data_IF_193099198769
#
_entry.id   IF_193099198769
#
_cell.length_a   1.000
_cell.length_b   1.000
_cell.length_c   1.000
_cell.angle_alpha   90.00
_cell.angle_beta   90.00
_cell.angle_gamma   90.00
#
_symmetry.space_group_name_H-M   'P 1'
#
loop_
_entity.id
_entity.type
_entity.pdbx_description
1 polymer ?
#
# COMPACT_ATOMS: atom_id res chain seq x y z
N UNK A 1 10.38 -7.28 -23.59
CA UNK A 1 9.21 -7.03 -23.28
C UNK A 1 8.53 -6.71 -22.07
N UNK A 2 8.89 -7.57 -21.08
CA UNK A 2 8.38 -7.81 -19.90
C UNK A 2 9.07 -6.48 -18.60
N UNK A 3 9.59 -6.58 -18.86
CA UNK A 3 10.87 -5.31 -17.82
C UNK A 3 11.20 -4.33 -18.54
N UNK A 4 10.92 -3.35 -17.67
CA UNK A 4 11.51 -1.69 -17.70
C UNK A 4 12.70 -1.69 -18.06
N UNK A 5 13.44 -1.08 -18.70
CA UNK A 5 14.58 -0.99 -19.13
C UNK A 5 14.75 1.38 -19.09
N UNK A 6 15.73 1.86 -18.70
CA UNK A 6 15.97 3.83 -18.98
C UNK A 6 16.53 3.50 -20.02
N UNK A 7 16.49 4.45 -20.42
CA UNK A 7 17.24 5.06 -22.18
C UNK A 7 18.64 4.83 -22.44
N UNK A 8 19.37 4.20 -21.19
CA UNK A 8 20.57 4.47 -21.26
C UNK A 8 20.67 2.85 -21.24
N UNK A 9 19.56 2.31 -21.10
CA UNK A 9 19.89 0.20 -21.30
C UNK A 9 20.19 0.03 -20.53
N UNK A 10 19.98 0.58 -18.88
CA UNK A 10 19.95 -0.02 -17.72
C UNK A 10 18.45 -0.87 -17.06
N UNK A 11 18.33 -2.23 -17.22
CA UNK A 11 17.19 -2.35 -16.61
C UNK A 11 16.93 -1.72 -15.26
N UNK A 12 15.60 -1.70 -15.42
CA UNK A 12 14.87 -0.73 -13.92
C UNK A 12 14.63 -1.39 -12.68
N UNK A 13 15.15 -0.99 -11.70
CA UNK A 13 15.34 -1.73 -10.50
C UNK A 13 14.67 -1.17 -9.29
N UNK A 14 13.43 -0.51 -9.43
CA UNK A 14 12.81 0.06 -8.34
C UNK A 14 12.22 -1.13 -7.62
N UNK A 15 12.02 -2.41 -7.65
CA UNK A 15 11.51 -3.34 -7.12
C UNK A 15 13.29 -3.44 -5.75
N UNK A 16 14.19 -3.05 -5.92
CA UNK A 16 15.21 -3.92 -5.82
C UNK A 16 15.13 -5.25 -5.50
N UNK A 17 14.60 -6.01 -6.88
CA UNK A 17 14.77 -7.46 -6.58
C UNK A 17 14.99 -7.66 -7.91
N UNK A 18 16.17 -6.52 -8.74
CA UNK A 18 17.16 -6.91 -9.84
C UNK A 18 16.05 -6.64 -11.54
N UNK A 19 14.80 -6.38 -11.11
CA UNK A 19 14.02 -5.63 -12.40
C UNK A 19 12.71 -5.39 -11.71
N UNK A 20 12.15 -4.77 -12.79
CA UNK A 20 10.69 -4.54 -12.69
C UNK A 20 9.93 -4.70 -13.79
N UNK A 21 8.78 -5.37 -13.19
CA UNK A 21 7.55 -5.33 -14.54
C UNK A 21 6.83 -4.31 -14.92
N UNK A 22 6.72 -4.22 -16.40
CA UNK A 22 5.87 -3.38 -17.33
C UNK A 22 4.63 -3.57 -17.53
N UNK A 23 3.92 -3.18 -16.37
CA UNK A 23 2.69 -3.06 -16.47
C UNK A 23 1.96 -2.58 -17.06
N UNK A 24 2.18 -1.31 -17.59
CA UNK A 24 1.77 -0.96 -18.93
C UNK A 24 2.00 -1.42 -19.81
N UNK A 25 2.45 -2.03 -20.43
CA UNK A 25 2.62 -2.54 -21.81
C UNK A 25 1.54 -3.80 -21.64
N UNK A 26 0.68 -3.66 -22.96
CA UNK A 26 -0.74 -4.59 -22.51
C UNK A 26 -0.26 -6.13 -22.67
N UNK A 27 0.74 -6.74 -23.12
CA UNK A 27 0.82 -8.10 -22.85
C UNK A 27 1.12 -8.24 -21.46
N UNK A 28 1.83 -7.47 -20.34
CA UNK A 28 2.37 -7.61 -19.16
C UNK A 28 0.78 -7.37 -18.75
N UNK A 29 0.46 -6.52 -18.92
CA UNK A 29 -0.78 -5.83 -18.46
C UNK A 29 -2.29 -6.92 -18.57
N UNK A 30 -2.00 -8.34 -19.24
CA UNK A 30 -2.61 -9.09 -20.05
C UNK A 30 -2.57 -10.22 -18.93
N UNK A 31 -1.02 -10.73 -19.02
CA UNK A 31 -0.64 -11.87 -18.24
C UNK A 31 -0.93 -11.56 -16.72
N UNK A 32 -0.67 -10.73 -16.23
CA UNK A 32 -1.30 -10.25 -14.38
C UNK A 32 -2.76 -10.20 -14.70
N UNK A 33 -3.36 -9.97 -15.34
CA UNK A 33 -5.15 -9.77 -15.41
C UNK A 33 -5.58 -11.39 -15.53
N UNK A 34 -4.94 -12.22 -16.28
CA UNK A 34 -5.38 -13.47 -17.00
C UNK A 34 -5.09 -14.34 -15.38
N UNK A 35 -3.89 -13.62 -14.84
CA UNK A 35 -3.43 -14.63 -13.78
C UNK A 35 -4.25 -14.02 -12.45
N UNK A 36 -4.27 -13.33 -12.24
CA UNK A 36 -5.81 -13.01 -11.24
C UNK A 36 -6.85 -14.00 -11.34
N UNK A 37 -7.31 -13.81 -12.64
CA UNK A 37 -9.08 -14.49 -12.98
C UNK A 37 -8.42 -15.84 -13.27
N UNK A 38 -7.27 -16.23 -13.61
CA UNK A 38 -7.05 -17.92 -13.11
C UNK A 38 -7.04 -18.24 -11.97
N UNK A 39 -6.63 -17.38 -11.00
CA UNK A 39 -6.46 -17.84 -9.66
C UNK A 39 -7.64 -17.88 -8.52
N UNK A 40 -8.63 -16.72 -9.48
CA UNK A 40 -9.86 -16.63 -8.76
C UNK A 40 -11.35 -17.37 -8.89
N UNK A 41 -10.66 -18.20 -10.60
CA UNK A 41 -11.76 -18.99 -11.20
C UNK A 41 -11.48 -20.25 -10.82
N UNK A 42 -10.08 -20.72 -10.73
CA UNK A 42 -9.20 -22.65 -10.64
C UNK A 42 -9.94 -22.68 -9.33
N UNK A 43 -9.40 -21.80 -8.72
CA UNK A 43 -9.16 -22.06 -6.85
C UNK A 43 -9.61 -21.16 -5.91
N UNK A 44 -10.89 -20.51 -6.50
CA UNK A 44 -11.69 -20.09 -5.75
C UNK A 44 -11.28 -18.90 -4.67
N UNK A 45 -10.33 -18.50 -4.79
CA UNK A 45 -9.39 -17.73 -3.79
C UNK A 45 -10.23 -15.96 -3.62
N UNK A 46 -10.69 -15.47 -2.62
CA UNK A 46 -11.04 -14.67 -2.03
C UNK A 46 -10.67 -13.08 -2.31
N UNK A 47 -9.31 -13.06 -2.82
CA UNK A 47 -8.71 -11.76 -2.98
C UNK A 47 -7.09 -11.39 -3.38
N UNK A 48 -6.65 -10.73 -3.77
CA UNK A 48 -4.79 -10.41 -4.01
C UNK A 48 -4.54 -9.54 -3.40
N UNK A 49 -3.50 -9.63 -3.11
CA UNK A 49 -2.56 -8.36 -2.51
C UNK A 49 -1.31 -8.87 -3.10
N UNK A 50 -1.14 -7.49 -3.92
CA UNK A 50 0.04 -7.10 -4.38
C UNK A 50 1.23 -6.56 -3.86
N UNK A 51 2.43 -7.16 -3.81
CA UNK A 51 3.89 -7.16 -3.41
C UNK A 51 4.17 -5.62 -4.51
N UNK A 52 4.87 -4.29 -3.67
CA UNK A 52 5.18 -3.07 -4.40
C UNK A 52 4.21 -2.57 -5.87
N UNK A 53 2.81 -2.76 -5.22
CA UNK A 53 1.67 -2.12 -6.04
C UNK A 53 2.27 -1.22 -6.62
N UNK A 54 2.93 0.42 -5.73
CA UNK A 54 3.23 1.08 -5.98
C UNK A 54 4.64 0.99 -7.78
N UNK A 55 4.73 0.04 -8.01
CA UNK A 55 5.54 -0.14 -9.22
C UNK A 55 4.44 -0.80 -10.08
N UNK A 56 3.00 -1.08 -9.92
CA UNK A 56 2.50 -1.12 -11.13
C UNK A 56 1.98 0.04 -11.34
N UNK A 57 0.89 0.21 -12.76
CA UNK A 57 0.28 1.37 -13.11
C UNK A 57 -1.50 1.15 -12.17
N UNK A 58 -1.87 1.86 -12.58
CA UNK A 58 -3.60 2.98 -11.49
C UNK A 58 -4.22 2.01 -12.96
N UNK A 59 -3.92 1.87 -14.23
CA UNK A 59 -4.83 1.61 -14.96
C UNK A 59 -4.81 -0.19 -15.13
N UNK A 60 -4.13 -0.63 -14.94
CA UNK A 60 -3.73 -2.31 -14.67
C UNK A 60 -4.87 -2.67 -13.13
N UNK A 61 -4.66 -1.77 -12.15
CA UNK A 61 -4.88 -2.02 -11.11
C UNK A 61 -7.09 -2.12 -11.04
N UNK A 62 -7.19 -0.48 -11.73
CA UNK A 62 -8.49 -0.43 -12.40
C UNK A 62 -9.04 -1.45 -12.93
N UNK A 63 -8.31 -2.18 -14.05
CA UNK A 63 -8.35 -3.38 -14.75
C UNK A 63 -9.14 -3.81 -14.61
N UNK A 64 -8.41 -4.76 -13.29
CA UNK A 64 -8.20 -5.38 -12.88
C UNK A 64 -9.38 -6.03 -11.76
N UNK A 65 -9.74 -4.55 -10.68
CA UNK A 65 -10.82 -4.65 -10.18
C UNK A 65 -12.12 -4.18 -10.70
N UNK A 66 -12.18 -3.93 -12.16
CA UNK A 66 -13.55 -3.48 -13.25
C UNK A 66 -13.57 -5.36 -13.70
N UNK A 67 -12.92 -6.31 -13.50
CA UNK A 67 -13.24 -7.54 -13.94
C UNK A 67 -13.59 -8.37 -13.08
N UNK A 68 -12.80 -8.19 -12.10
CA UNK A 68 -13.09 -9.07 -10.75
C UNK A 68 -14.95 -8.75 -10.39
N UNK A 69 -15.23 -7.26 -10.55
CA UNK A 69 -16.57 -6.62 -10.14
C UNK A 69 -17.46 -7.27 -10.80
N UNK A 70 -17.07 -7.03 -12.51
CA UNK A 70 -18.29 -7.69 -13.58
C UNK A 70 -18.16 -9.36 -13.35
N UNK A 71 -17.43 -10.29 -12.94
CA UNK A 71 -17.34 -11.65 -12.81
C UNK A 71 -18.05 -12.02 -11.38
N UNK A 72 -17.68 -11.43 -10.45
CA UNK A 72 -18.32 -11.53 -8.96
C UNK A 72 -18.77 -10.41 -8.32
N UNK A 73 -19.22 -9.78 -8.71
CA UNK A 73 -19.97 -8.03 -7.85
C UNK A 73 -19.16 -7.71 -7.58
N UNK A 74 -19.31 -6.25 -7.36
CA UNK A 74 -18.83 -4.82 -6.71
C UNK A 74 -18.64 -5.04 -5.74
N UNK A 75 -16.72 -5.29 -5.14
CA UNK A 75 -15.98 -5.38 -3.99
C UNK A 75 -15.89 -6.83 -3.20
N UNK A 76 -16.87 -7.66 -4.16
CA UNK A 76 -16.88 -9.17 -3.23
C UNK A 76 -15.25 -9.54 -3.74
N UNK A 77 -14.71 -9.27 -4.40
CA UNK A 77 -13.22 -9.78 -4.33
C UNK A 77 -12.42 -9.26 -3.99
N UNK A 78 -11.47 -9.42 -2.66
CA UNK A 78 -10.55 -7.98 -1.84
C UNK A 78 -9.41 -7.82 -3.49
N UNK A 79 -8.68 -6.72 -3.01
CA UNK A 79 -8.03 -6.30 -4.42
C UNK A 79 -6.78 -4.87 -3.29
N UNK A 80 -5.57 -5.32 -2.96
CA UNK A 80 -5.29 -4.26 -2.27
C UNK A 80 -3.49 -4.82 -2.36
N UNK A 81 -2.72 -3.50 -1.81
CA UNK A 81 -1.89 -3.77 -2.00
C UNK A 81 -0.56 -2.77 -1.37
N UNK A 82 0.82 -2.91 -1.22
CA UNK A 82 1.40 -2.00 -0.83
C UNK A 82 1.90 -0.66 -1.74
N UNK A 83 1.67 0.44 -1.91
CA UNK A 83 1.60 1.97 -2.28
C UNK A 83 2.95 2.63 -2.26
N UNK A 84 4.18 1.79 -2.29
CA UNK A 84 5.44 2.13 -2.53
C UNK A 84 6.42 1.57 -3.23
N UNK A 85 7.29 2.05 -3.76
CA UNK A 85 8.81 1.19 -4.32
C UNK A 85 9.41 1.23 -3.74
N UNK A 86 10.86 0.17 -3.82
CA UNK A 86 12.15 1.06 -3.02
C UNK A 86 13.10 1.41 -3.72
N UNK A 87 13.11 2.09 -5.07
CA UNK A 87 13.95 2.92 -5.92
C UNK A 87 12.75 3.70 -7.29
N UNK A 88 13.47 4.33 -7.56
CA UNK A 88 12.88 4.56 -8.85
C UNK A 88 12.52 3.61 -10.25
N UNK A 89 11.66 3.50 -11.03
CA UNK A 89 11.56 2.78 -11.79
C UNK A 89 11.04 3.55 -12.90
N UNK A 90 11.67 3.29 -13.74
CA UNK A 90 11.65 3.68 -15.48
C UNK A 90 10.11 2.92 -16.19
N UNK A 91 8.98 4.01 -15.51
CA UNK A 91 7.82 3.98 -15.64
C UNK A 91 7.16 4.53 -17.23
N UNK A 92 6.88 3.73 -18.95
CA UNK A 92 6.79 3.87 -19.90
C UNK A 92 5.60 5.24 -19.92
N UNK A 93 5.59 6.59 -20.98
CA UNK A 93 4.10 6.74 -21.18
C UNK A 93 3.77 7.69 -20.34
N UNK A 94 2.43 7.85 -20.48
CA UNK A 94 2.17 8.52 -18.99
C UNK A 94 1.32 7.81 -18.01
N UNK A 95 1.94 6.31 -18.20
CA UNK A 95 1.38 5.74 -17.33
C UNK A 95 1.96 6.09 -15.67
N UNK A 96 0.79 5.92 -14.62
CA UNK A 96 1.19 6.81 -13.33
C UNK A 96 1.17 5.58 -12.77
N UNK A 97 1.77 5.14 -11.60
CA UNK A 97 2.24 3.97 -10.29
C UNK A 97 0.89 4.41 -9.51
N UNK A 98 0.56 3.18 -9.19
CA UNK A 98 -0.07 3.28 -8.17
C UNK A 98 0.33 3.46 -6.62
N UNK A 99 1.62 4.49 -6.38
CA UNK A 99 1.92 5.12 -5.63
C UNK A 99 0.71 5.68 -4.80
N UNK A 100 1.09 6.03 -3.04
CA UNK A 100 -0.06 6.71 -1.76
C UNK A 100 -0.37 7.92 -2.50
N UNK A 101 0.19 8.83 -2.88
CA UNK A 101 0.07 9.84 -3.46
C UNK A 101 -1.06 10.26 -4.24
N UNK A 102 -1.17 8.76 -5.66
CA UNK A 102 -2.18 8.37 -6.45
C UNK A 102 -3.16 7.33 -6.12
N UNK A 103 -3.74 7.60 -4.92
CA UNK A 103 -4.91 6.92 -4.09
C UNK A 103 -6.12 7.09 -4.94
N UNK A 104 -6.40 8.51 -5.33
CA UNK A 104 -7.33 9.55 -5.77
C UNK A 104 -7.37 8.48 -7.22
N UNK A 105 -6.99 8.33 -7.94
CA UNK A 105 -6.82 7.43 -9.02
C UNK A 105 -7.26 6.15 -9.21
N UNK A 106 -7.15 5.25 -7.96
CA UNK A 106 -7.62 4.26 -8.12
C UNK A 106 -9.22 4.20 -7.76
N UNK A 107 -9.52 2.82 -8.30
CA UNK A 107 -11.02 2.17 -7.56
C UNK A 107 -11.34 2.46 -6.16
N UNK A 108 -12.60 3.02 -6.20
CA UNK A 108 -12.77 2.83 -4.36
C UNK A 108 -12.47 1.28 -3.50
N UNK A 109 -12.48 0.38 -4.63
CA UNK A 109 -12.55 -0.96 -4.28
C UNK A 109 -10.62 -1.56 -4.25
N UNK A 110 -9.95 -0.76 -4.55
CA UNK A 110 -8.69 -0.83 -4.66
C UNK A 110 -8.45 -0.56 -3.09
N UNK A 111 -7.43 -1.39 -2.06
CA UNK A 111 -7.29 -0.95 -0.81
C UNK A 111 -5.55 -0.89 -1.06
N UNK A 112 -4.87 0.52 -0.60
CA UNK A 112 -3.93 0.53 -0.05
C UNK A 112 -3.37 -0.16 1.43
N UNK A 113 -2.42 -0.70 1.95
CA UNK A 113 -1.33 -0.29 2.94
C UNK A 113 -1.40 0.47 3.34
N UNK A 114 -1.56 1.36 4.88
CA UNK A 114 -1.57 2.57 5.48
C UNK A 114 -0.44 2.31 6.27
N UNK A 115 0.84 3.03 5.92
CA UNK A 115 1.83 2.97 6.74
C UNK A 115 2.21 4.50 7.83
N UNK A 116 1.54 5.45 6.96
CA UNK A 116 0.88 6.83 7.81
C UNK A 116 -0.01 6.08 8.81
N UNK A 117 -1.18 5.42 9.35
CA UNK A 117 -1.57 4.68 10.40
C UNK A 117 -0.62 3.55 11.18
N UNK A 118 0.16 3.23 10.41
CA UNK A 118 1.22 2.20 11.02
C UNK A 118 2.23 2.58 11.82
N UNK A 119 2.97 3.93 11.34
CA UNK A 119 3.80 4.75 11.88
C UNK A 119 3.30 5.77 13.01
N UNK A 120 2.17 6.31 12.91
CA UNK A 120 1.05 6.91 14.11
C UNK A 120 1.53 6.15 15.38
N UNK A 121 0.93 4.82 15.38
CA UNK A 121 0.76 4.06 15.87
C UNK A 121 1.88 3.56 17.21
N UNK A 122 2.79 2.82 16.16
CA UNK A 122 3.89 2.03 16.39
C UNK A 122 5.40 2.84 16.08
N UNK A 123 5.89 3.65 15.24
CA UNK A 123 6.37 4.99 15.13
C UNK A 123 7.00 3.90 13.77
N UNK A 124 7.88 4.68 12.88
CA UNK A 124 8.41 3.84 11.61
C UNK A 124 9.52 2.89 12.18
N UNK A 125 9.65 2.03 11.28
CA UNK A 125 10.61 0.55 11.17
C UNK A 125 12.38 1.62 11.36
N UNK A 126 12.02 2.24 10.48
CA UNK A 126 13.32 3.37 10.33
C UNK A 126 13.85 3.88 11.80
N UNK A 127 13.28 4.17 12.53
CA UNK A 127 13.39 5.15 13.42
C UNK A 127 13.04 3.98 14.81
N UNK A 128 13.88 2.72 15.15
CA UNK A 128 13.63 1.76 16.16
C UNK A 128 13.23 1.91 17.47
N UNK A 129 14.27 2.86 17.57
CA UNK A 129 14.39 3.70 19.43
C UNK A 129 13.35 4.58 19.63
N UNK A 130 12.85 5.28 19.06
CA UNK A 130 11.35 6.32 19.05
C UNK A 130 10.02 5.38 19.31
N UNK A 131 9.54 5.81 20.97
CA UNK A 131 8.43 5.26 21.08
C UNK A 131 7.16 5.91 20.17
N UNK A 132 6.15 5.23 19.44
CA UNK A 132 4.74 5.73 18.62
C UNK A 132 4.15 6.24 19.82
N UNK A 133 2.62 6.68 19.00
CA UNK A 133 1.43 7.25 20.24
C UNK A 133 0.83 6.12 21.23
N UNK A 134 1.16 4.87 21.10
CA UNK A 134 0.79 3.76 22.09
C UNK A 134 1.47 3.83 22.85
N UNK A 135 2.54 4.29 23.25
CA UNK A 135 3.76 4.20 24.38
C UNK A 135 4.24 5.77 24.51
N UNK A 136 3.28 6.72 24.25
CA UNK A 136 3.32 8.16 25.05
C UNK A 136 4.21 8.77 23.80
N UNK A 137 4.36 8.82 22.80
CA UNK A 137 4.98 9.82 22.00
C UNK A 137 3.75 10.78 21.26
N UNK A 138 3.77 12.45 21.77
CA UNK A 138 3.38 13.53 21.36
C UNK A 138 3.17 13.43 20.11
N UNK A 139 2.32 14.51 19.79
CA UNK A 139 2.32 14.76 18.36
C UNK A 139 1.75 14.31 17.44
N UNK A 140 1.29 13.36 17.63
CA UNK A 140 0.79 12.01 16.59
C UNK A 140 -1.10 12.03 16.54
N UNK A 141 -1.14 12.78 17.47
CA UNK A 141 -3.48 13.22 17.68
C UNK A 141 -4.01 13.17 16.60
N UNK A 142 -3.27 13.93 15.71
CA UNK A 142 -3.92 14.53 14.91
C UNK A 142 -3.74 13.12 13.14
N UNK A 143 -2.66 12.84 13.61
CA UNK A 143 -2.72 11.20 12.50
C UNK A 143 -3.30 9.84 13.23
N UNK A 144 -3.80 9.94 14.23
CA UNK A 144 -4.48 9.30 14.81
C UNK A 144 -5.87 9.19 14.09
N UNK A 145 -6.08 10.62 14.75
CA UNK A 145 -7.95 10.71 14.23
C UNK A 145 -7.92 10.90 12.65
N UNK A 146 -6.88 11.46 11.48
CA UNK A 146 -7.11 10.62 10.75
C UNK A 146 -7.25 9.05 10.29
N UNK A 147 -6.43 8.26 11.03
CA UNK A 147 -6.58 6.89 10.56
C UNK A 147 -7.98 6.38 11.39
N UNK A 148 -8.62 6.75 12.38
CA UNK A 148 -9.72 6.61 12.88
C UNK A 148 -10.61 6.99 11.94
N UNK A 149 -10.81 8.12 10.76
CA UNK A 149 -11.76 8.62 9.91
C UNK A 149 -10.89 7.59 8.32
N UNK A 150 -10.42 6.66 8.51
CA UNK A 150 -9.67 5.89 7.06
C UNK A 150 -9.00 7.03 6.66
N UNK A 151 -8.38 7.75 6.87
CA UNK A 151 -7.46 8.99 5.95
C UNK A 151 -8.66 9.50 4.57
N UNK A 152 -9.90 9.37 5.13
CA UNK A 152 -11.45 10.30 4.61
C UNK A 152 -11.63 11.54 4.56
N UNK A 153 -11.41 12.34 6.38
CA UNK A 153 -11.52 13.29 6.23
C UNK A 153 -10.70 14.76 5.59
N UNK A 154 -11.41 15.83 5.78
CA UNK A 154 -11.38 16.99 4.97
C UNK A 154 -10.47 17.76 5.74
N UNK A 155 -9.15 17.77 5.26
CA UNK A 155 -8.39 18.51 6.33
C UNK A 155 -8.86 19.88 6.47
N UNK A 156 -9.06 20.04 8.18
CA UNK A 156 -10.10 21.51 8.77
C UNK A 156 -9.17 22.76 8.44
N UNK A 157 -7.81 22.33 8.68
CA UNK A 157 -6.96 23.43 9.32
C UNK A 157 -5.53 23.50 8.37
N UNK A 158 -5.31 22.71 7.21
CA UNK A 158 -4.28 23.23 6.83
C UNK A 158 -3.23 23.04 7.12
N UNK A 159 -2.98 22.05 8.53
CA UNK A 159 -2.23 21.56 9.58
C UNK A 159 -1.30 21.08 9.18
N UNK A 160 -1.96 20.26 8.60
CA UNK A 160 -0.42 18.98 8.11
C UNK A 160 -1.23 18.14 6.88
N UNK A 161 -0.98 18.78 5.43
CA UNK A 161 -1.51 17.92 4.39
C UNK A 161 -0.88 16.30 4.44
N UNK A 162 -1.83 15.24 4.60
CA UNK A 162 -1.53 14.32 4.63
C UNK A 162 -1.19 13.88 3.02
N UNK A 163 -0.61 12.85 2.85
CA UNK A 163 0.01 12.75 1.45
C UNK A 163 -1.08 11.68 0.94
N UNK A 164 -1.55 11.03 1.88
CA UNK A 164 -3.24 10.06 1.44
C UNK A 164 -4.35 11.27 1.79
N UNK A 165 -5.35 10.99 0.13
CA UNK A 165 -6.07 11.62 0.64
C UNK A 165 -7.45 10.09 -0.06
N UNK A 166 -7.55 9.51 0.79
CA UNK A 166 -8.81 8.48 -0.01
C UNK A 166 -10.14 8.85 -0.06
N UNK A 167 -10.91 8.24 -1.03
CA UNK A 167 -12.18 8.14 -1.65
C UNK A 167 -13.31 7.77 -0.76
N UNK A 168 -12.81 6.53 -0.20
CA UNK A 168 -13.90 5.60 0.74
C UNK A 168 -12.67 5.04 1.62
N UNK A 169 -13.41 5.01 2.56
CA UNK A 169 -12.74 3.82 3.84
C UNK A 169 -12.00 2.05 3.05
N UNK A 170 -12.82 1.97 2.41
CA UNK A 170 -12.39 0.81 1.27
C UNK A 170 -10.82 0.82 1.06
N UNK A 171 -10.65 1.81 0.67
CA UNK A 171 -8.80 1.92 0.32
C UNK A 171 -8.12 2.00 1.08
N UNK A 172 -8.40 1.67 2.58
CA UNK A 172 -7.40 1.73 3.72
C UNK A 172 -7.63 0.63 4.31
N UNK A 173 -6.31 -0.07 4.32
CA UNK A 173 -6.22 -1.36 4.84
C UNK A 173 -4.94 -0.93 6.44
N UNK A 174 -5.99 -0.54 7.72
CA UNK A 174 -5.35 -0.46 8.90
C UNK A 174 -4.42 -1.33 9.42
N UNK A 175 -3.42 -1.13 9.87
CA UNK A 175 -2.39 -2.40 9.97
C UNK A 175 -1.67 -1.85 11.02
N UNK A 176 -0.86 -2.50 12.55
CA UNK A 176 0.25 -2.14 13.00
C UNK A 176 1.14 -2.96 12.93
N UNK A 177 1.26 -4.52 12.47
CA UNK A 177 2.17 -5.56 12.21
C UNK A 177 1.80 -6.10 10.98
N UNK A 178 2.84 -6.36 10.42
CA UNK A 178 2.94 -7.17 9.27
C UNK A 178 3.89 -8.14 8.92
N UNK A 179 4.20 -8.94 7.81
CA UNK A 179 5.40 -10.26 7.45
C UNK A 179 6.84 -9.25 7.87
N UNK A 180 6.71 -7.91 7.31
CA UNK A 180 7.88 -6.75 7.25
C UNK A 180 8.04 -6.28 8.57
N UNK A 181 9.75 -6.23 9.19
CA UNK A 181 9.56 -5.05 10.11
C UNK A 181 9.44 -5.96 10.85
N UNK A 182 9.43 -5.17 12.11
CA UNK A 182 8.88 -5.53 13.46
C UNK A 182 7.32 -5.23 13.99
N UNK A 183 7.02 -6.21 14.41
CA UNK A 183 5.61 -6.24 15.14
C UNK A 183 5.67 -5.15 16.00
N UNK A 184 4.02 -4.94 16.42
CA UNK A 184 4.24 -3.99 17.74
C UNK A 184 4.73 -4.13 18.85
N UNK A 185 4.77 -5.61 19.07
CA UNK A 185 5.61 -6.52 20.31
C UNK A 185 6.93 -6.58 20.47
N UNK A 186 7.92 -6.48 19.57
CA UNK A 186 8.99 -5.91 19.29
C UNK A 186 9.51 -4.81 19.35
N UNK A 187 8.62 -4.02 19.03
CA UNK A 187 8.99 -2.43 18.65
C UNK A 187 8.54 -2.12 20.05
N UNK A 188 7.66 -2.52 20.92
CA UNK A 188 7.32 -2.36 22.69
C UNK A 188 8.55 -2.70 23.24
N UNK A 189 9.23 -3.83 22.96
CA UNK A 189 10.37 -4.50 23.90
C UNK A 189 11.27 -3.43 23.78
N UNK A 190 11.17 -2.63 22.74
CA UNK A 190 13.01 -1.65 22.47
C UNK A 190 12.57 -0.37 22.77
N UNK A 191 11.68 0.05 22.55
CA UNK A 191 10.84 1.29 23.32
C UNK A 191 10.17 1.15 24.39
N UNK A 192 9.81 0.72 25.13
CA UNK A 192 9.44 0.58 26.50
C UNK A 192 9.99 -0.56 27.19
N UNK A 193 11.47 -0.73 27.71
CA UNK A 193 11.89 -1.60 28.40
C UNK A 193 11.62 -1.84 29.79
N UNK A 194 11.06 -2.84 30.43
CA UNK A 194 10.47 -3.24 31.65
C UNK A 194 9.22 -2.29 32.29
N UNK A 195 8.08 -2.57 31.17
CA UNK A 195 7.04 -1.68 31.03
C UNK A 195 5.98 -2.97 30.67
N UNK A 196 5.07 -3.01 31.49
CA UNK A 196 3.74 -4.53 31.15
C UNK A 196 3.66 -4.03 29.65
N UNK A 197 4.27 -5.07 28.89
CA UNK A 197 4.34 -5.19 27.62
C UNK A 197 2.86 -5.31 26.60
N UNK A 198 2.06 -6.30 27.67
CA UNK A 198 0.81 -7.09 27.94
C UNK A 198 -0.21 -5.74 27.45
N UNK A 199 -0.16 -5.26 28.64
CA UNK A 199 -0.35 -4.00 28.92
C UNK A 199 -0.67 -3.00 28.05
N UNK A 200 0.16 -2.58 27.04
CA UNK A 200 0.57 -1.86 25.77
C UNK A 200 0.04 -2.15 24.85
N UNK A 201 -0.10 -3.36 24.20
CA UNK A 201 -0.53 -4.20 23.34
C UNK A 201 -1.77 -4.62 23.07
#
# INVERSE_FOLDING_TARGET
YFYRVFDDGRISNGSACGNDVASEREMCAKFILDSVLYWTEEYHIDGFRFDLMGLLDVELMNRIRRELDRRYGKGVKLLFGEPWAADETAMEGEAIPALKENIRLLDENVGIFCDDTRDAIKRSALKTKLPGFINGADGLEEKILQSAGAWCMEDRDNAGKSEIQAKAPSQIITYVSAHDNQTLWDKLEETAPGEDLMRLN
#
